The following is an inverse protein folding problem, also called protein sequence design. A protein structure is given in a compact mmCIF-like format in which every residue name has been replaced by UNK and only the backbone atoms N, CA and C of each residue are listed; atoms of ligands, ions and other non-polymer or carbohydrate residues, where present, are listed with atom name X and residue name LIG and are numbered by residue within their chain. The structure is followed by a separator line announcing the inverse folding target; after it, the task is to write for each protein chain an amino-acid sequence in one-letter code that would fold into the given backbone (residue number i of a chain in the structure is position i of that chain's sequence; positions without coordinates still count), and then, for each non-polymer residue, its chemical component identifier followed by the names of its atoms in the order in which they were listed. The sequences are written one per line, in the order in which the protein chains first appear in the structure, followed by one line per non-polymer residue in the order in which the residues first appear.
data_IF_642133247298
#
_entry.id   IF_642133247298
#
_cell.length_a   1.000
_cell.length_b   1.000
_cell.length_c   1.000
_cell.angle_alpha   90.00
_cell.angle_beta   90.00
_cell.angle_gamma   90.00
#
_symmetry.space_group_name_H-M   'P 1'
#
loop_
_entity.id
_entity.type
_entity.pdbx_description
1 polymer ?
#
# COMPACT_ATOMS: atom_id res chain seq x y z
N UNK A 1 -49.78 -22.00 32.30
CA UNK A 1 -48.54 -22.28 32.04
C UNK A 1 -48.19 -21.10 30.68
N UNK A 2 -47.72 -20.03 30.88
CA UNK A 2 -47.83 -19.27 29.53
C UNK A 2 -47.02 -17.82 30.27
N UNK A 3 -45.73 -18.50 30.23
CA UNK A 3 -44.99 -16.91 31.15
C UNK A 3 -43.45 -17.11 30.09
N UNK A 4 -43.30 -17.47 29.81
CA UNK A 4 -41.94 -18.30 28.82
C UNK A 4 -41.95 -17.48 27.62
N UNK A 5 -42.74 -17.67 26.71
CA UNK A 5 -42.41 -17.23 25.47
C UNK A 5 -42.32 -16.03 24.99
N UNK A 6 -42.52 -14.41 25.98
CA UNK A 6 -41.77 -13.28 25.38
C UNK A 6 -40.57 -13.08 25.50
N UNK A 7 -39.73 -13.50 26.35
CA UNK A 7 -38.41 -13.37 26.34
C UNK A 7 -37.20 -13.84 25.61
N UNK A 8 -37.96 -15.30 24.57
CA UNK A 8 -36.61 -15.82 23.89
C UNK A 8 -36.84 -15.08 22.19
N UNK A 9 -38.17 -14.30 22.05
CA UNK A 9 -38.52 -13.65 21.17
C UNK A 9 -37.84 -12.30 20.93
N UNK A 10 -37.31 -11.67 22.08
CA UNK A 10 -36.51 -10.52 22.00
C UNK A 10 -35.40 -10.88 22.48
N UNK A 11 -34.90 -12.18 22.68
CA UNK A 11 -33.27 -12.17 22.87
C UNK A 11 -32.76 -12.04 21.19
N UNK A 12 -33.92 -13.12 20.38
CA UNK A 12 -33.32 -13.03 19.00
C UNK A 12 -33.83 -11.63 18.13
N UNK A 13 -34.51 -10.76 18.90
CA UNK A 13 -34.34 -9.26 18.13
C UNK A 13 -33.33 -8.94 18.33
N UNK A 14 -32.44 -9.01 18.85
CA UNK A 14 -30.79 -8.51 19.55
C UNK A 14 -30.27 -8.86 18.29
N UNK A 15 -29.94 -10.21 18.18
CA UNK A 15 -28.78 -10.58 17.13
C UNK A 15 -29.06 -10.57 15.85
N UNK A 16 -29.95 -9.90 15.36
CA UNK A 16 -29.83 -9.27 14.47
C UNK A 16 -28.86 -8.31 13.73
N UNK A 17 -28.00 -7.93 13.41
CA UNK A 17 -26.67 -7.51 12.92
C UNK A 17 -26.72 -6.70 11.70
N UNK A 18 -27.83 -6.17 11.22
CA UNK A 18 -28.35 -4.78 10.65
C UNK A 18 -28.54 -3.91 10.73
N UNK A 19 -27.86 -3.30 12.00
CA UNK A 19 -28.17 -1.72 12.34
C UNK A 19 -27.84 -0.95 10.85
N UNK A 20 -28.41 -0.67 10.33
CA UNK A 20 -28.11 0.24 9.07
C UNK A 20 -27.48 1.77 9.40
N UNK A 21 -26.21 1.77 9.54
CA UNK A 21 -25.65 3.48 10.31
C UNK A 21 -26.73 4.38 10.26
N UNK A 22 -26.62 5.53 11.06
CA UNK A 22 -28.18 6.17 11.48
C UNK A 22 -27.89 7.09 9.99
N UNK A 23 -29.42 7.19 9.53
CA UNK A 23 -29.50 8.33 8.72
C UNK A 23 -29.46 9.57 9.26
N UNK A 24 -28.21 10.37 8.74
CA UNK A 24 -27.76 11.06 9.15
C UNK A 24 -26.37 11.85 8.79
N UNK A 25 -25.38 11.31 8.67
CA UNK A 25 -24.38 11.33 8.20
C UNK A 25 -24.23 11.35 6.80
N UNK A 26 -24.50 12.66 6.26
CA UNK A 26 -25.08 12.70 4.93
C UNK A 26 -23.01 13.22 4.09
N UNK A 27 -22.40 12.06 4.13
CA UNK A 27 -21.05 11.89 3.44
C UNK A 27 -21.82 12.02 1.45
N UNK A 28 -21.66 13.57 1.07
CA UNK A 28 -21.63 13.66 -0.07
C UNK A 28 -21.54 13.10 -1.01
N UNK A 29 -22.14 11.38 -1.69
CA UNK A 29 -21.26 10.35 -2.70
C UNK A 29 -20.68 10.95 -3.85
N UNK A 30 -20.80 12.80 -4.03
CA UNK A 30 -20.56 13.41 -5.42
C UNK A 30 -19.70 14.00 -5.54
N UNK A 31 -18.57 13.55 -4.32
CA UNK A 31 -16.96 14.43 -4.52
C UNK A 31 -16.29 13.17 -5.72
N UNK A 32 -15.12 13.51 -5.39
CA UNK A 32 -13.88 12.60 -6.38
C UNK A 32 -13.63 11.81 -5.34
N UNK A 33 -13.71 11.53 -4.06
CA UNK A 33 -12.92 10.70 -2.58
C UNK A 33 -14.07 10.74 -1.95
N UNK A 34 -13.82 9.27 -2.07
CA UNK A 34 -15.39 8.35 -0.90
C UNK A 34 -14.72 7.84 0.25
N UNK A 35 -13.48 8.06 0.52
CA UNK A 35 -12.52 7.63 1.98
C UNK A 35 -13.68 8.18 3.17
N UNK A 36 -13.26 7.49 4.53
CA UNK A 36 -14.22 7.71 5.34
C UNK A 36 -13.31 8.67 6.47
N UNK A 37 -13.92 9.55 6.84
CA UNK A 37 -13.93 10.63 7.95
C UNK A 37 -13.68 9.66 9.36
N UNK A 38 -14.34 8.92 9.35
CA UNK A 38 -14.19 8.02 10.67
C UNK A 38 -12.70 6.49 10.63
N UNK A 39 -12.13 6.97 11.15
CA UNK A 39 -11.26 5.71 11.29
C UNK A 39 -10.96 5.30 12.25
N UNK A 40 -10.54 3.95 12.34
CA UNK A 40 -10.35 3.08 13.59
C UNK A 40 -9.14 3.48 14.88
N UNK A 41 -8.40 4.39 13.99
CA UNK A 41 -7.22 4.62 14.98
C UNK A 41 -7.48 6.34 15.42
N UNK A 42 -6.88 6.60 16.44
CA UNK A 42 -6.42 8.58 16.73
C UNK A 42 -5.86 9.23 15.54
N UNK A 43 -6.46 10.16 15.29
CA UNK A 43 -5.92 11.10 14.13
C UNK A 43 -4.79 11.47 14.81
N UNK A 44 -4.71 11.84 16.02
CA UNK A 44 -3.48 12.56 16.84
C UNK A 44 -2.37 12.03 16.64
N UNK A 45 -2.53 10.46 16.91
CA UNK A 45 -1.78 9.95 16.82
C UNK A 45 -1.09 9.22 15.58
N UNK A 46 -0.80 9.78 14.79
CA UNK A 46 -1.08 8.98 13.21
C UNK A 46 0.47 9.30 12.93
N UNK A 47 0.87 10.70 13.56
CA UNK A 47 2.43 10.54 12.75
C UNK A 47 3.51 10.45 14.25
N UNK A 48 2.79 9.62 15.25
CA UNK A 48 3.54 8.95 16.05
C UNK A 48 3.78 7.54 15.67
N UNK A 49 2.40 6.90 14.85
CA UNK A 49 2.61 5.51 14.87
C UNK A 49 3.96 5.19 13.27
N UNK A 50 2.95 6.39 12.66
CA UNK A 50 3.81 6.79 11.17
C UNK A 50 5.39 6.57 11.36
N UNK A 51 5.83 7.54 12.55
CA UNK A 51 7.21 7.41 12.55
C UNK A 51 7.82 6.06 13.49
N UNK A 52 7.07 5.31 14.43
CA UNK A 52 6.99 4.23 14.80
C UNK A 52 7.61 3.30 13.33
N UNK A 53 6.54 2.97 12.89
CA UNK A 53 6.71 2.28 11.65
C UNK A 53 7.75 2.73 11.06
N UNK A 54 8.17 3.70 10.44
CA UNK A 54 9.41 4.41 9.48
C UNK A 54 10.70 4.27 10.09
N UNK A 55 10.91 4.59 11.10
CA UNK A 55 12.41 4.25 12.18
C UNK A 55 12.42 2.79 12.74
N UNK A 56 11.50 2.03 13.16
CA UNK A 56 11.54 1.17 14.17
C UNK A 56 11.32 -0.17 13.28
N UNK A 57 10.70 -0.10 11.59
CA UNK A 57 10.48 -1.05 11.28
C UNK A 57 11.10 -0.92 9.81
N UNK A 58 10.90 -0.03 9.19
CA UNK A 58 11.17 -0.04 7.38
C UNK A 58 12.80 0.33 7.55
N UNK A 59 12.91 1.32 8.33
CA UNK A 59 14.53 1.84 8.06
C UNK A 59 15.67 0.58 8.11
N UNK A 60 15.49 0.12 9.13
CA UNK A 60 15.98 -1.30 9.77
C UNK A 60 15.95 -2.52 9.03
N UNK A 61 14.80 -3.01 8.22
CA UNK A 61 14.03 -4.26 7.63
C UNK A 61 14.63 -3.90 6.24
N UNK A 62 14.21 -2.34 5.67
CA UNK A 62 14.61 -2.23 4.09
C UNK A 62 16.13 -2.20 3.86
N UNK A 63 17.13 -1.36 4.77
CA UNK A 63 18.20 -0.97 4.52
C UNK A 63 19.27 -1.18 5.83
N UNK A 64 19.17 -1.39 6.84
CA UNK A 64 19.63 -1.92 8.01
C UNK A 64 20.27 -3.19 8.02
N UNK A 65 19.29 -4.23 7.68
CA UNK A 65 19.85 -5.80 8.58
C UNK A 65 20.77 -6.39 7.75
N UNK A 66 20.86 -6.66 6.15
CA UNK A 66 21.02 -7.06 5.00
C UNK A 66 22.83 -6.77 4.85
N UNK A 67 22.96 -5.38 4.81
CA UNK A 67 24.32 -5.05 4.37
C UNK A 67 25.01 -4.85 6.22
N UNK A 68 24.20 -4.78 7.30
CA UNK A 68 25.17 -5.02 8.62
C UNK A 68 25.39 -6.49 8.74
N UNK A 69 24.67 -7.23 8.40
CA UNK A 69 25.19 -9.44 8.36
C UNK A 69 26.27 -9.11 7.37
N UNK A 70 25.90 -8.84 6.62
CA UNK A 70 27.28 -8.88 5.39
C UNK A 70 28.81 -8.09 5.82
N UNK A 71 28.53 -7.41 6.38
CA UNK A 71 29.74 -6.49 7.31
C UNK A 71 30.12 -7.56 8.15
N UNK A 72 29.27 -7.95 8.69
CA UNK A 72 30.03 -8.66 10.25
C UNK A 72 30.63 -10.50 9.67
N UNK A 73 29.54 -10.86 8.83
CA UNK A 73 30.34 -12.21 8.42
C UNK A 73 31.48 -11.94 7.20
N UNK A 74 31.72 -10.88 7.20
CA UNK A 74 32.76 -10.63 6.30
C UNK A 74 32.83 -11.71 4.87
N UNK A 75 31.09 -12.22 4.36
CA UNK A 75 30.55 -12.58 3.58
C UNK A 75 29.50 -11.51 3.00
N UNK A 76 29.93 -11.56 1.43
CA UNK A 76 28.94 -10.47 1.04
C UNK A 76 27.75 -11.66 0.42
N UNK A 77 26.74 -11.64 0.67
CA UNK A 77 25.42 -12.55 0.45
C UNK A 77 25.37 -12.19 -1.03
N UNK A 78 26.59 -13.22 -2.23
CA UNK A 78 26.38 -13.16 -3.46
C UNK A 78 25.04 -13.97 -4.23
N UNK A 79 24.60 -14.77 -3.09
CA UNK A 79 23.61 -15.84 -4.44
C UNK A 79 22.13 -15.25 -4.16
N UNK A 80 22.06 -15.53 -5.84
CA UNK A 80 20.12 -14.37 -5.81
C UNK A 80 19.05 -15.26 -5.51
N UNK A 81 19.58 -16.17 -5.15
CA UNK A 81 18.13 -17.23 -4.58
C UNK A 81 17.84 -16.51 -3.09
N UNK A 82 18.95 -16.81 -1.99
CA UNK A 82 19.17 -16.51 -0.37
C UNK A 82 18.78 -14.71 -0.77
N UNK A 83 19.41 -14.12 -1.60
CA UNK A 83 19.45 -12.97 -1.46
C UNK A 83 17.53 -12.34 -2.03
N UNK A 84 17.06 -12.88 -3.05
CA UNK A 84 15.60 -12.83 -2.84
C UNK A 84 14.69 -13.15 -1.80
N UNK A 85 15.07 -14.37 -1.48
CA UNK A 85 14.62 -14.81 -0.23
C UNK A 85 14.60 -14.04 1.06
N UNK A 86 15.58 -13.68 1.31
CA UNK A 86 16.05 -12.56 2.35
C UNK A 86 15.05 -11.21 2.27
N UNK A 87 14.77 -11.04 1.31
CA UNK A 87 14.51 -9.57 0.88
C UNK A 87 12.54 -9.97 1.15
N UNK A 88 12.14 -11.05 0.59
CA UNK A 88 10.73 -11.41 0.58
C UNK A 88 10.56 -11.62 2.21
N UNK A 89 11.35 -12.70 3.03
CA UNK A 89 11.15 -12.37 4.36
C UNK A 89 11.24 -11.35 5.57
N UNK A 90 12.19 -10.38 4.86
CA UNK A 90 12.14 -9.11 5.44
C UNK A 90 11.20 -7.87 5.35
N UNK A 91 10.63 -8.07 4.06
CA UNK A 91 9.51 -7.31 3.38
C UNK A 91 7.98 -7.84 4.09
N UNK A 92 7.88 -9.48 4.43
CA UNK A 92 6.69 -9.95 4.99
C UNK A 92 6.58 -9.60 5.95
N UNK A 93 7.95 -9.68 6.97
CA UNK A 93 8.33 -8.97 8.44
C UNK A 93 7.79 -7.98 8.38
N UNK A 94 8.35 -6.75 7.71
CA UNK A 94 7.74 -5.52 8.08
C UNK A 94 6.07 -5.52 7.57
N UNK A 95 5.74 -6.00 6.49
CA UNK A 95 4.00 -6.23 6.65
C UNK A 95 3.29 -6.47 7.78
N UNK A 96 3.60 -7.78 8.50
CA UNK A 96 3.46 -7.95 9.67
C UNK A 96 3.40 -7.44 11.12
N UNK A 97 4.63 -6.81 10.94
CA UNK A 97 4.78 -5.79 12.30
C UNK A 97 4.21 -4.69 12.43
N UNK A 98 4.01 -4.21 10.72
CA UNK A 98 3.30 -2.86 10.74
C UNK A 98 1.86 -3.35 10.90
N UNK A 99 1.05 -4.85 10.27
CA UNK A 99 -0.54 -4.95 10.85
C UNK A 99 -0.39 -4.82 12.20
N UNK A 100 0.59 -5.16 13.22
CA UNK A 100 0.98 -5.60 14.36
C UNK A 100 0.24 -4.50 15.77
N UNK A 101 1.44 -3.07 14.57
CA UNK A 101 1.47 -2.10 15.15
C UNK A 101 0.06 -1.17 14.99
N UNK A 102 -0.29 -1.36 13.52
CA UNK A 102 -1.70 -0.92 13.66
C UNK A 102 -3.26 -1.61 14.19
N UNK A 103 -2.92 -2.85 14.69
CA UNK A 103 -3.86 -3.85 15.25
C UNK A 103 -3.37 -3.27 16.91
N UNK A 104 -2.92 -2.57 17.31
CA UNK A 104 -2.45 -2.26 19.02
C UNK A 104 -2.77 -0.88 18.79
N UNK A 105 -2.86 0.58 18.14
CA UNK A 105 -2.79 1.73 17.81
C UNK A 105 -4.31 1.93 17.52
N UNK A 106 -5.22 0.63 16.76
CA UNK A 106 -6.35 1.11 16.61
C UNK A 106 -7.43 0.35 18.27
N UNK A 107 -8.08 2.05 18.00
CA UNK A 107 -9.22 2.10 19.19
C UNK A 107 -10.42 1.37 19.04
N UNK A 108 -10.67 0.67 17.74
CA UNK A 108 -11.52 -0.23 17.27
C UNK A 108 -11.07 -1.48 16.37
N UNK A 109 -10.94 -2.09 16.77
CA UNK A 109 -10.26 -3.44 16.11
C UNK A 109 -10.81 -4.28 15.20
N UNK A 110 -12.21 -3.92 15.55
CA UNK A 110 -13.18 -4.93 14.70
C UNK A 110 -13.98 -3.87 13.51
N UNK A 111 -13.56 -2.27 13.29
CA UNK A 111 -13.27 -1.81 11.89
C UNK A 111 -12.60 -2.18 11.62
N UNK A 112 -11.18 -2.74 11.33
CA UNK A 112 -10.07 -3.20 10.66
C UNK A 112 -10.56 -3.36 9.63
N UNK A 113 -11.18 -5.46 9.23
CA UNK A 113 -11.23 -5.82 8.29
C UNK A 113 -12.25 -4.97 7.22
N UNK A 114 -13.32 -4.07 8.01
CA UNK A 114 -14.20 -3.30 7.02
C UNK A 114 -13.26 -2.46 6.26
N UNK A 115 -12.47 -1.52 6.71
CA UNK A 115 -11.78 -0.62 6.54
C UNK A 115 -11.09 -1.18 5.05
N UNK A 116 -10.04 -2.16 5.42
CA UNK A 116 -9.24 -2.51 4.08
C UNK A 116 -10.14 -3.15 3.10
N UNK A 117 -10.90 -3.88 3.51
CA UNK A 117 -11.96 -4.66 2.39
C UNK A 117 -13.03 -3.60 1.70
N UNK A 118 -13.42 -2.56 2.35
CA UNK A 118 -14.16 -1.51 2.01
C UNK A 118 -15.43 -1.14 2.64
N UNK A 119 -15.85 0.17 2.62
CA UNK A 119 -17.66 0.41 2.98
C UNK A 119 -18.62 -0.05 2.05
N UNK A 120 -19.58 0.09 2.73
CA UNK A 120 -20.85 -0.30 1.87
C UNK A 120 -20.92 0.85 0.58
N UNK A 121 -20.29 1.90 0.85
CA UNK A 121 -20.44 3.15 -0.27
C UNK A 121 -19.03 2.59 -1.43
N UNK A 122 -18.11 2.08 -0.87
CA UNK A 122 -17.18 1.66 -1.91
C UNK A 122 -17.74 0.36 -3.19
N UNK A 123 -18.92 -0.48 -2.67
CA UNK A 123 -19.71 -1.25 -3.20
C UNK A 123 -20.29 -0.56 -4.54
N UNK A 124 -20.75 1.03 -4.34
CA UNK A 124 -20.98 1.49 -5.63
C UNK A 124 -20.35 1.80 -6.72
N UNK A 125 -18.79 1.72 -6.55
CA UNK A 125 -17.75 2.35 -7.47
C UNK A 125 -16.51 1.08 -7.81
N UNK A 126 -17.16 0.60 -9.45
CA UNK A 126 -16.35 -0.82 -9.77
C UNK A 126 -14.88 0.06 -9.60
N UNK A 127 -14.23 -0.83 -8.55
CA UNK A 127 -12.78 -0.33 -8.65
C UNK A 127 -12.29 -1.43 -9.44
N UNK A 128 -12.61 -2.50 -10.80
CA UNK A 128 -11.86 -2.98 -11.80
C UNK A 128 -11.50 -1.68 -12.95
N UNK A 129 -12.69 -1.27 -12.67
CA UNK A 129 -12.35 0.30 -13.66
C UNK A 129 -11.76 1.22 -13.44
N UNK A 130 -11.71 1.87 -11.80
CA UNK A 130 -10.79 2.23 -11.63
C UNK A 130 -9.23 2.20 -11.67
N UNK A 131 -9.08 0.84 -11.00
CA UNK A 131 -7.66 -0.03 -11.98
C UNK A 131 -6.79 0.28 -13.10
N UNK A 132 -7.91 -0.58 -13.84
CA UNK A 132 -8.26 -0.20 -15.42
C UNK A 132 -6.97 1.25 -15.86
N UNK A 133 -8.39 1.97 -15.52
CA UNK A 133 -7.93 3.26 -15.77
C UNK A 133 -6.91 3.80 -15.29
N UNK A 134 -6.46 3.63 -13.91
CA UNK A 134 -5.12 3.78 -13.12
C UNK A 134 -3.74 3.22 -13.85
N UNK A 135 -3.84 2.19 -14.38
CA UNK A 135 -2.67 0.88 -15.19
C UNK A 135 -2.46 2.59 -16.27
N UNK A 136 -3.83 2.22 -17.02
CA UNK A 136 -3.38 2.98 -18.43
C UNK A 136 -2.91 4.47 -18.21
N UNK A 137 -3.28 5.51 -17.43
CA UNK A 137 -2.94 6.82 -16.66
C UNK A 137 -1.44 6.56 -16.17
N UNK A 138 -0.96 5.89 -15.14
CA UNK A 138 0.17 5.54 -14.68
C UNK A 138 1.36 5.23 -15.84
N UNK A 139 0.97 4.21 -16.67
CA UNK A 139 2.02 3.84 -18.03
C UNK A 139 2.11 5.23 -18.37
N UNK A 140 0.71 5.78 -18.96
CA UNK A 140 1.49 6.85 -19.84
C UNK A 140 2.17 8.19 -19.15
N UNK A 141 1.78 8.11 -17.99
CA UNK A 141 2.71 9.12 -17.26
C UNK A 141 3.82 8.47 -16.91
N UNK A 142 4.00 7.87 -16.51
CA UNK A 142 5.68 6.89 -16.64
C UNK A 142 6.34 7.50 -17.93
N UNK A 143 5.54 7.15 -18.68
CA UNK A 143 6.24 7.36 -20.53
C UNK A 143 6.59 8.37 -21.00
N UNK A 144 5.62 9.61 -20.15
CA UNK A 144 5.97 11.04 -20.46
C UNK A 144 6.68 11.70 -19.84
N UNK A 145 7.16 11.18 -18.44
CA UNK A 145 8.21 11.48 -17.58
C UNK A 145 9.83 11.05 -17.89
N UNK A 146 9.78 9.69 -18.59
CA UNK A 146 10.39 9.16 -19.30
C UNK A 146 10.84 9.66 -20.58
N UNK A 147 10.23 10.18 -21.16
CA UNK A 147 10.73 10.87 -22.51
C UNK A 147 11.42 11.91 -21.90
N UNK A 148 10.79 12.87 -20.57
CA UNK A 148 10.63 14.29 -20.58
C UNK A 148 12.36 13.99 -20.09
N UNK A 149 12.71 13.05 -19.28
CA UNK A 149 13.79 13.32 -18.42
C UNK A 149 14.89 12.64 -19.53
N UNK A 150 14.82 11.96 -20.32
CA UNK A 150 16.09 11.46 -21.67
C UNK A 150 16.24 12.98 -22.79
N UNK A 151 15.13 13.71 -22.29
CA UNK A 151 15.42 15.32 -23.05
C UNK A 151 16.23 15.98 -22.85
N UNK A 152 16.04 16.03 -21.12
CA UNK A 152 16.08 17.20 -20.26
C UNK A 152 17.91 16.70 -19.69
N UNK A 153 18.21 15.58 -19.34
CA UNK A 153 18.73 14.78 -18.97
C UNK A 153 19.72 14.37 -19.02
N UNK A 154 19.36 13.59 -20.18
CA UNK A 154 19.81 12.86 -21.02
C UNK A 154 19.42 11.40 -20.80
N UNK A 155 19.61 10.28 -21.83
CA UNK A 155 18.98 8.75 -21.76
C UNK A 155 19.71 8.20 -20.44
N UNK A 156 19.50 7.38 -19.42
CA UNK A 156 19.60 6.68 -18.48
C UNK A 156 18.77 5.03 -18.96
N UNK A 157 19.97 4.50 -18.35
CA UNK A 157 19.18 3.12 -18.43
C UNK A 157 18.52 2.49 -17.02
N UNK A 158 17.43 2.24 -17.34
CA UNK A 158 16.60 1.41 -16.05
C UNK A 158 17.79 0.32 -15.76
N UNK A 159 18.92 0.40 -15.51
CA UNK A 159 19.78 -1.05 -15.42
C UNK A 159 19.94 -0.71 -13.56
N UNK A 160 19.41 -2.12 -13.31
CA UNK A 160 19.53 -2.31 -11.82
C UNK A 160 20.49 -3.80 -12.17
N UNK A 161 21.55 -3.90 -12.19
CA UNK A 161 22.02 -5.01 -12.37
C UNK A 161 22.00 -6.45 -11.50
N UNK A 162 21.87 -6.20 -9.66
CA UNK A 162 21.57 -6.56 -8.97
C UNK A 162 20.03 -7.54 -9.33
N UNK A 163 18.77 -6.81 -9.57
CA UNK A 163 17.86 -7.11 -9.88
C UNK A 163 17.70 -7.57 -11.33
N UNK A 164 17.99 -8.04 -12.00
CA UNK A 164 18.32 -8.39 -13.16
C UNK A 164 19.06 -9.73 -13.44
N UNK A 165 20.06 -9.65 -12.30
CA UNK A 165 20.77 -11.19 -11.85
C UNK A 165 20.04 -12.14 -11.27
N UNK A 166 19.18 -11.83 -10.37
CA UNK A 166 18.12 -12.42 -9.66
C UNK A 166 17.12 -13.00 -10.54
N UNK A 167 16.40 -12.18 -11.45
CA UNK A 167 15.64 -12.38 -12.88
C UNK A 167 15.92 -13.31 -13.42
N UNK A 168 17.69 -13.65 -13.91
CA UNK A 168 18.28 -14.24 -14.80
C UNK A 168 18.77 -15.24 -14.54
N UNK A 169 18.95 -15.70 -12.84
CA UNK A 169 19.80 -16.74 -12.43
C UNK A 169 19.38 -17.88 -12.34
N UNK A 170 17.85 -18.48 -12.01
CA UNK A 170 17.34 -19.64 -12.10
C UNK A 170 15.57 -19.04 -11.94
N UNK A 171 14.74 -20.27 -12.08
CA UNK A 171 13.05 -20.22 -11.55
C UNK A 171 12.57 -19.96 -10.21
N UNK A 172 13.60 -20.15 -9.72
CA UNK A 172 13.69 -20.05 -8.04
C UNK A 172 13.61 -18.62 -7.62
N UNK A 173 14.49 -17.94 -7.91
CA UNK A 173 15.22 -16.90 -7.39
C UNK A 173 14.20 -15.74 -8.28
N UNK A 174 13.67 -16.37 -9.55
CA UNK A 174 13.07 -15.27 -10.59
C UNK A 174 11.53 -15.55 -9.80
N UNK A 175 11.14 -16.47 -9.66
CA UNK A 175 9.48 -16.71 -8.75
C UNK A 175 9.28 -15.71 -7.61
N UNK A 176 10.49 -16.12 -6.73
CA UNK A 176 10.89 -15.27 -5.43
C UNK A 176 10.77 -14.11 -5.36
N UNK A 177 11.30 -13.48 -7.09
CA UNK A 177 11.62 -11.92 -7.07
C UNK A 177 9.91 -12.00 -7.26
N UNK A 178 9.13 -12.44 -8.29
CA UNK A 178 7.93 -11.54 -8.73
C UNK A 178 7.29 -11.81 -7.97
N UNK A 179 7.07 -13.32 -6.80
CA UNK A 179 6.28 -12.82 -5.68
C UNK A 179 6.26 -11.49 -4.49
N UNK A 180 7.40 -11.27 -4.33
CA UNK A 180 8.16 -9.95 -3.67
C UNK A 180 7.80 -8.88 -4.32
N UNK A 181 7.79 -8.64 -5.85
CA UNK A 181 7.86 -7.38 -5.99
C UNK A 181 6.64 -6.61 -6.33
N UNK A 182 5.58 -8.10 -6.80
CA UNK A 182 4.06 -8.10 -7.68
C UNK A 182 3.33 -8.13 -6.39
N UNK A 183 3.67 -9.05 -5.05
CA UNK A 183 2.73 -9.12 -4.30
C UNK A 183 2.63 -8.10 -2.79
N UNK A 184 4.15 -8.96 -2.02
CA UNK A 184 4.30 -8.34 -0.60
C UNK A 184 4.65 -7.19 -0.90
N UNK A 185 5.57 -6.46 -1.63
CA UNK A 185 5.91 -4.71 -1.72
C UNK A 185 4.57 -4.03 -1.58
N UNK A 186 3.79 -4.36 -3.04
CA UNK A 186 2.54 -3.79 -3.01
C UNK A 186 1.71 -3.94 -2.00
N UNK A 187 1.07 -4.63 -1.30
CA UNK A 187 0.73 -4.98 -0.07
C UNK A 187 1.37 -4.35 1.21
N UNK A 188 2.09 -4.24 1.33
CA UNK A 188 3.00 -3.71 2.42
C UNK A 188 2.18 -2.15 2.40
N UNK A 189 3.46 -1.44 0.93
CA UNK A 189 3.15 0.21 0.46
C UNK A 189 2.23 0.62 0.24
N UNK A 190 0.94 -0.39 0.08
CA UNK A 190 -0.22 0.70 -0.41
C UNK A 190 -0.81 0.40 1.47
N UNK A 191 -0.67 -0.89 2.36
CA UNK A 191 -1.48 -1.13 3.35
C UNK A 191 -0.85 0.45 4.14
N UNK A 192 0.50 0.56 4.19
CA UNK A 192 1.20 1.68 5.16
C UNK A 192 0.45 3.15 4.97
N UNK A 193 0.86 3.75 3.25
CA UNK A 193 0.53 4.30 2.69
C UNK A 193 -0.77 5.26 2.14
N UNK A 194 -1.56 4.32 1.48
CA UNK A 194 -3.07 4.43 1.02
C UNK A 194 -3.99 3.86 1.95
N UNK A 195 -3.97 2.86 2.63
CA UNK A 195 -4.72 2.36 3.24
C UNK A 195 -4.50 3.15 4.70
N UNK A 196 -3.40 3.33 5.60
CA UNK A 196 -3.09 4.15 6.94
C UNK A 196 -2.87 5.55 6.47
N UNK A 197 -1.83 5.98 6.21
CA UNK A 197 -1.10 7.38 6.20
C UNK A 197 -2.50 8.27 5.57
N UNK A 198 -2.66 8.13 3.99
CA UNK A 198 -3.49 8.87 3.23
C UNK A 198 -5.02 9.08 3.77
N UNK A 199 -5.24 8.03 4.47
CA UNK A 199 -6.66 8.04 4.99
C UNK A 199 -6.99 8.95 6.27
N UNK A 200 -5.60 8.27 7.19
CA UNK A 200 -5.74 9.50 8.59
C UNK A 200 -5.58 10.61 8.15
N UNK A 201 -4.60 11.03 7.08
CA UNK A 201 -4.75 12.72 6.90
C UNK A 201 -6.09 13.31 6.20
N UNK A 202 -6.46 12.12 5.01
CA UNK A 202 -7.79 12.40 4.43
C UNK A 202 -9.18 12.82 5.61
N UNK A 203 -8.94 12.19 6.70
CA UNK A 203 -9.87 12.55 7.66
C UNK A 203 -10.36 13.64 8.42
N UNK A 204 -8.94 14.46 8.04
CA UNK A 204 -8.84 15.85 9.02
C UNK A 204 -9.11 16.86 7.57
N UNK A 205 -8.32 16.86 6.78
CA UNK A 205 -8.02 17.75 5.17
C UNK A 205 -8.58 16.90 3.90
N UNK A 206 -8.09 18.14 3.20
CA UNK A 206 -8.90 17.73 1.84
C UNK A 206 -8.44 16.28 1.10
N UNK A 207 -8.95 15.80 0.13
CA UNK A 207 -8.09 14.44 -0.24
C UNK A 207 -6.96 14.64 -0.85
N UNK A 208 -7.33 16.09 -1.99
CA UNK A 208 -5.47 16.41 -2.61
C UNK A 208 -4.57 16.43 -2.01
N UNK A 209 -4.43 17.12 -0.51
CA UNK A 209 -3.47 17.05 0.21
C UNK A 209 -2.96 16.03 0.95
N UNK A 210 -4.45 14.94 1.32
CA UNK A 210 -3.46 13.90 1.69
C UNK A 210 -3.11 12.80 0.70
N UNK A 211 -3.39 13.08 -0.57
CA UNK A 211 -2.64 12.48 -1.47
C UNK A 211 -1.35 13.06 -1.87
N UNK A 212 -0.98 14.06 -1.74
CA UNK A 212 0.25 14.76 -1.71
C UNK A 212 1.31 14.18 -0.80
N UNK A 213 0.50 14.71 0.76
CA UNK A 213 1.38 14.42 1.72
C UNK A 213 1.93 12.69 1.68
N UNK A 214 1.09 12.30 1.69
CA UNK A 214 1.67 10.68 1.86
C UNK A 214 2.19 10.14 0.28
N UNK A 215 2.08 10.82 -0.96
CA UNK A 215 3.04 10.71 -1.81
C UNK A 215 4.32 10.82 -1.93
N UNK A 216 5.12 11.96 -1.10
CA UNK A 216 5.63 12.67 -0.43
C UNK A 216 6.47 11.93 0.24
N UNK A 217 6.04 11.70 1.56
CA UNK A 217 6.39 10.07 2.29
C UNK A 217 6.69 8.85 1.72
N UNK A 218 6.05 8.46 0.39
CA UNK A 218 5.88 7.31 0.18
C UNK A 218 7.44 7.39 -1.12
N UNK A 219 7.44 8.50 -1.68
CA UNK A 219 8.85 9.12 -2.27
C UNK A 219 10.01 8.97 -1.37
N UNK A 220 9.94 9.88 -0.07
CA UNK A 220 11.27 9.83 0.63
C UNK A 220 11.30 8.11 1.02
N UNK A 221 10.55 7.36 1.36
CA UNK A 221 10.58 5.86 2.07
C UNK A 221 11.52 5.33 0.68
N UNK A 222 11.75 5.57 -0.01
CA UNK A 222 12.85 4.59 -1.13
C UNK A 222 14.14 5.54 -1.31
N UNK A 223 13.99 6.32 -0.23
CA UNK A 223 15.97 7.07 -0.10
C UNK A 223 16.26 6.91 -1.48
N UNK A 224 15.96 7.33 -2.83
CA UNK A 224 16.62 7.70 -4.03
C UNK A 224 15.97 8.95 -4.62
N UNK A 225 17.05 10.07 -4.34
CA UNK A 225 17.07 11.04 -5.04
C UNK A 225 16.58 11.41 -6.64
N UNK A 226 17.21 10.28 -7.30
CA UNK A 226 17.07 10.62 -8.79
C UNK A 226 15.70 9.55 -9.12
N UNK A 227 15.06 8.87 -8.44
CA UNK A 227 14.07 8.46 -8.69
C UNK A 227 12.61 9.06 -8.34
N UNK A 228 12.61 10.03 -6.93
CA UNK A 228 11.94 10.58 -5.84
C UNK A 228 10.59 11.50 -6.88
N UNK A 229 11.37 12.09 -8.11
CA UNK A 229 9.73 12.40 -8.64
C UNK A 229 8.95 11.44 -9.30
N UNK A 230 9.43 10.22 -9.80
CA UNK A 230 9.18 9.29 -10.27
C UNK A 230 8.26 8.26 -9.08
N UNK A 231 8.89 8.10 -8.14
CA UNK A 231 7.66 7.48 -6.71
C UNK A 231 6.99 8.26 -6.38
N UNK A 232 6.87 10.05 -6.30
CA UNK A 232 5.65 10.72 -5.97
C UNK A 232 5.02 10.80 -6.99
N UNK A 233 5.37 10.70 -8.35
CA UNK A 233 3.93 10.55 -9.27
C UNK A 233 3.52 9.01 -8.99
N UNK A 234 3.46 8.02 -9.14
CA UNK A 234 3.17 7.02 -9.05
C UNK A 234 2.61 6.99 -7.39
N UNK A 235 2.57 7.57 -6.60
CA UNK A 235 2.40 7.89 -5.15
C UNK A 235 0.77 8.41 -5.06
N UNK A 236 0.51 9.65 -6.29
CA UNK A 236 -0.30 10.40 -6.79
C UNK A 236 -1.50 9.82 -7.55
N UNK A 237 -1.15 8.77 -8.11
CA UNK A 237 -1.95 7.67 -8.97
C UNK A 237 -2.61 6.88 -8.59
N UNK A 238 -1.74 6.19 -7.19
CA UNK A 238 -1.96 5.09 -6.50
C UNK A 238 -3.26 5.97 -5.56
N UNK A 239 -2.31 6.83 -4.81
CA UNK A 239 -3.31 7.35 -3.92
C UNK A 239 -4.63 8.14 -4.34
N UNK A 240 -4.92 8.44 -5.74
CA UNK A 240 -6.14 9.11 -6.87
C UNK A 240 -7.15 7.69 -7.02
N UNK A 241 -6.63 6.53 -7.36
CA UNK A 241 -7.03 5.21 -7.65
C UNK A 241 -8.06 4.63 -6.06
N UNK A 242 -7.32 5.16 -5.23
CA UNK A 242 -7.78 4.78 -4.01
C UNK A 242 -8.56 5.41 -3.32
N UNK A 243 -8.20 6.69 -3.50
CA UNK A 243 -9.44 7.90 -3.24
C UNK A 243 -10.56 7.72 -3.81
N UNK A 244 -10.81 7.01 -5.28
CA UNK A 244 -12.03 7.26 -5.74
C UNK A 244 -12.44 6.25 -6.08
N UNK A 245 -11.86 4.98 -5.64
CA UNK A 245 -12.30 2.99 -5.56
C UNK A 245 -13.18 3.17 -4.33
N UNK A 246 -12.49 3.74 -2.96
CA UNK A 246 -12.50 3.20 -1.71
C UNK A 246 -12.51 1.83 -1.10
N UNK A 247 -11.58 1.00 -2.16
CA UNK A 247 -11.01 -0.09 -1.96
C UNK A 247 -9.34 -0.25 -2.27
N UNK A 248 -8.62 -0.48 -0.90
CA UNK A 248 -7.23 -0.81 -1.08
C UNK A 248 -7.07 -1.87 -2.24
N UNK A 249 -7.42 -2.80 -2.71
CA UNK A 249 -6.92 -4.04 -3.74
C UNK A 249 -7.38 -3.67 -4.59
N UNK A 250 -7.67 -2.18 -5.10
CA UNK A 250 -7.53 -1.35 -6.41
C UNK A 250 -6.21 -0.97 -6.95
N UNK A 251 -5.60 0.05 -5.88
CA UNK A 251 -4.42 0.85 -6.03
C UNK A 251 -3.39 -0.61 -5.40
N UNK A 252 -3.50 -1.30 -5.11
CA UNK A 252 -2.43 -2.54 -4.94
C UNK A 252 -3.03 -3.46 -6.40
N UNK A 253 -3.62 -3.51 -7.05
CA UNK A 253 -3.66 -4.12 -8.24
C UNK A 253 -2.81 -3.34 -9.72
N UNK A 254 -2.88 -1.87 -9.02
CA UNK A 254 -2.56 -1.18 -10.03
C UNK A 254 -1.07 -0.96 -9.93
N UNK A 255 -0.36 -1.18 -8.58
CA UNK A 255 0.76 -1.28 -8.15
C UNK A 255 1.55 -2.37 -8.79
N UNK A 256 1.32 -3.57 -8.51
CA UNK A 256 1.33 -4.80 -8.37
C UNK A 256 1.81 -5.26 -10.16
N UNK A 257 0.94 -4.51 -11.22
CA UNK A 257 0.54 -4.26 -12.28
C UNK A 257 2.01 -3.50 -13.32
N UNK A 258 2.26 -2.47 -12.27
CA UNK A 258 3.34 -1.67 -12.30
C UNK A 258 4.65 -2.27 -12.76
N UNK A 259 4.67 -2.97 -11.07
CA UNK A 259 5.85 -3.59 -11.15
C UNK A 259 6.38 -4.74 -11.90
N UNK A 260 5.47 -5.77 -12.00
CA UNK A 260 4.92 -6.97 -13.36
C UNK A 260 5.74 -5.82 -14.29
N UNK A 261 5.23 -5.54 -14.89
CA UNK A 261 5.53 -4.55 -16.19
C UNK A 261 6.96 -4.57 -16.18
N UNK A 262 7.85 -3.44 -15.14
CA UNK A 262 8.90 -3.12 -14.95
C UNK A 262 10.35 -4.78 -14.94
N UNK A 263 9.41 -5.20 -14.20
CA UNK A 263 10.29 -6.56 -14.09
C UNK A 263 10.62 -7.50 -15.16
N UNK A 264 9.25 -7.52 -16.46
CA UNK A 264 9.23 -8.25 -17.59
C UNK A 264 10.18 -7.25 -18.44
N UNK A 265 10.30 -5.93 -18.31
CA UNK A 265 11.14 -4.92 -19.25
C UNK A 265 12.47 -5.31 -19.00
N UNK A 266 12.91 -5.34 -17.55
CA UNK A 266 14.32 -5.60 -16.90
C UNK A 266 14.98 -6.89 -17.23
N UNK A 267 13.76 -7.97 -17.82
CA UNK A 267 13.74 -8.96 -18.01
C UNK A 267 14.16 -10.02 -19.28
N UNK A 268 13.92 -8.62 -20.14
CA UNK A 268 14.49 -8.77 -21.44
C UNK A 268 15.23 -7.45 -22.18
N UNK A 269 15.39 -6.79 -21.34
CA UNK A 269 16.87 -5.62 -22.04
C UNK A 269 17.78 -6.12 -21.38
#
# INVERSE_FOLDING_TARGET
MEEKRGSLQDLLRSQTWRQRPPRGAHLNPTGFSVLSKDVPWEVESTWSTFAAYFFILHVPLSFGILPTIARLLHQSVHDPVITAASALTLQGTELAGFLTLLYYTANNRNKLPCFFIGTSYSEQRNWLKASALGIGFLLLLVLLTSILADRLIGPKDIDNPILKEILLYSPISKSTCFLLYCFVTPLLEETVYRGFLLTSIASGRKFWQAIGISSFAFSLAHFSLENSLQFFIIGCVLGSVYSWSGKLVSSVTVHSVYNAIILLFVSIS
#
